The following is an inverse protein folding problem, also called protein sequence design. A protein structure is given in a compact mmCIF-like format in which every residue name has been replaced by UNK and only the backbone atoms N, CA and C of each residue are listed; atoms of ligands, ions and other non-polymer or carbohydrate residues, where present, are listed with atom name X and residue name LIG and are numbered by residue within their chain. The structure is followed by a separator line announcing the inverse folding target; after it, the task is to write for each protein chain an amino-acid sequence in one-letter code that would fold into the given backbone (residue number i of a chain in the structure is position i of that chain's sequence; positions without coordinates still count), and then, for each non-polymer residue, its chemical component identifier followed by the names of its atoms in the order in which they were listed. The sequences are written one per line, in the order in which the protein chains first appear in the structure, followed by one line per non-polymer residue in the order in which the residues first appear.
data_IF_650463914709
#
_entry.id   IF_650463914709
#
_cell.length_a   1.000
_cell.length_b   1.000
_cell.length_c   1.000
_cell.angle_alpha   90.00
_cell.angle_beta   90.00
_cell.angle_gamma   90.00
#
_symmetry.space_group_name_H-M   'P 1'
#
loop_
_entity.id
_entity.type
_entity.pdbx_description
1 polymer ?
#
# COMPACT_ATOMS: atom_id res chain seq x y z
N UNK A 1 3.99 -67.11 34.80
CA UNK A 1 5.20 -65.71 34.75
C UNK A 1 3.97 -65.14 33.76
N UNK A 2 3.84 -64.13 33.99
CA UNK A 2 3.22 -63.16 33.20
C UNK A 2 4.04 -61.85 32.60
N UNK A 3 4.49 -61.84 31.23
CA UNK A 3 5.25 -60.37 30.98
C UNK A 3 4.51 -59.52 30.27
N UNK A 4 4.65 -58.31 31.21
CA UNK A 4 3.54 -57.23 30.37
C UNK A 4 4.95 -56.65 29.76
N UNK A 5 3.76 -56.37 28.70
CA UNK A 5 4.63 -55.91 27.34
C UNK A 5 4.19 -54.56 27.75
N UNK A 6 5.33 -53.45 27.78
CA UNK A 6 4.77 -51.92 27.80
C UNK A 6 4.41 -51.60 26.90
N UNK A 7 3.77 -50.84 26.26
CA UNK A 7 3.45 -50.02 24.64
C UNK A 7 3.75 -48.57 25.50
N UNK A 8 5.12 -48.31 24.81
CA UNK A 8 5.10 -46.85 25.00
C UNK A 8 5.25 -46.17 23.91
N UNK A 9 3.79 -45.36 23.91
CA UNK A 9 3.04 -44.91 22.68
C UNK A 9 3.62 -43.65 22.86
N UNK A 10 4.83 -43.09 22.05
CA UNK A 10 5.19 -42.05 21.85
C UNK A 10 4.39 -40.78 21.13
N UNK A 11 3.28 -40.15 21.25
CA UNK A 11 2.91 -39.18 20.72
C UNK A 11 3.84 -38.10 20.28
N UNK A 12 4.21 -38.68 18.66
CA UNK A 12 4.85 -37.25 18.60
C UNK A 12 3.99 -35.86 18.01
N UNK A 13 3.78 -35.02 18.64
CA UNK A 13 3.84 -33.99 18.66
C UNK A 13 3.75 -32.97 17.55
N UNK A 14 3.87 -33.17 16.51
CA UNK A 14 4.32 -32.32 15.49
C UNK A 14 3.97 -30.72 15.78
N UNK A 15 4.82 -29.69 16.43
CA UNK A 15 4.38 -28.14 15.92
C UNK A 15 4.63 -27.61 14.71
N UNK A 16 3.55 -27.75 13.92
CA UNK A 16 3.20 -26.68 13.25
C UNK A 16 3.53 -25.80 13.46
N UNK A 17 5.20 -25.27 12.99
CA UNK A 17 5.46 -23.28 13.24
C UNK A 17 4.55 -23.22 12.06
N UNK A 18 3.32 -22.72 12.36
CA UNK A 18 2.45 -21.34 11.88
C UNK A 18 3.46 -20.39 11.45
N UNK A 19 4.19 -19.88 10.38
CA UNK A 19 4.92 -18.75 10.06
C UNK A 19 4.06 -17.27 9.99
N UNK A 20 4.16 -16.90 11.65
CA UNK A 20 3.28 -15.80 11.72
C UNK A 20 4.00 -15.09 10.58
N UNK A 21 2.88 -14.64 9.70
CA UNK A 21 3.39 -13.66 8.42
C UNK A 21 3.63 -12.42 9.36
N UNK A 22 4.94 -11.82 9.94
CA UNK A 22 5.33 -10.58 10.51
C UNK A 22 3.78 -9.92 10.43
N UNK A 23 3.64 -9.14 11.42
CA UNK A 23 3.02 -7.93 11.56
C UNK A 23 3.85 -6.95 11.30
N UNK A 24 4.69 -7.06 10.31
CA UNK A 24 5.67 -5.57 10.25
C UNK A 24 6.39 -5.58 8.67
N UNK A 25 5.88 -6.03 7.78
CA UNK A 25 5.95 -6.01 6.26
C UNK A 25 5.41 -4.76 5.80
N UNK A 26 4.93 -3.91 6.28
CA UNK A 26 4.13 -3.19 5.63
C UNK A 26 4.38 -1.96 6.31
N UNK A 27 5.47 -1.91 6.74
CA UNK A 27 5.35 -0.38 8.10
C UNK A 27 6.84 0.26 7.10
N UNK A 28 6.76 0.12 6.25
CA UNK A 28 7.82 0.69 5.32
C UNK A 28 9.52 0.56 5.97
N UNK A 29 9.89 -0.55 5.89
CA UNK A 29 10.72 -0.49 6.04
C UNK A 29 11.33 -1.93 4.92
N UNK A 30 10.67 -1.97 3.96
CA UNK A 30 11.22 -2.91 2.61
C UNK A 30 9.72 -1.73 1.76
N UNK A 31 10.64 -2.18 0.47
CA UNK A 31 10.05 -1.29 -0.60
C UNK A 31 8.67 -2.31 -0.75
N UNK A 32 7.51 -1.46 -1.22
CA UNK A 32 6.33 -2.27 -1.31
C UNK A 32 5.50 -1.99 -2.73
N UNK A 33 4.59 -2.72 -3.88
CA UNK A 33 3.91 -2.93 -5.02
C UNK A 33 2.55 -3.01 -3.85
N UNK A 34 2.09 -1.59 -4.78
CA UNK A 34 0.76 -1.60 -4.39
C UNK A 34 -0.01 -1.77 -5.09
N UNK A 35 -0.71 -2.71 -5.45
CA UNK A 35 -2.36 -2.93 -6.40
C UNK A 35 -3.04 -1.62 -6.45
N UNK A 36 -3.85 -0.86 -7.25
CA UNK A 36 -5.11 -0.10 -7.02
C UNK A 36 -6.16 -1.28 -7.50
N UNK A 37 -6.85 -0.89 -6.62
CA UNK A 37 -8.05 -1.78 -6.79
C UNK A 37 -9.62 -1.02 -7.38
N UNK A 38 -9.68 0.42 -6.72
CA UNK A 38 -10.33 1.42 -6.60
C UNK A 38 -10.71 2.32 -7.13
N UNK A 39 -11.02 3.11 -7.54
CA UNK A 39 -10.83 4.97 -7.61
C UNK A 39 -12.33 5.77 -7.84
N UNK A 40 -12.21 6.27 -6.88
CA UNK A 40 -13.60 7.50 -6.46
C UNK A 40 -13.07 8.69 -7.00
N UNK A 41 -13.93 9.27 -7.53
CA UNK A 41 -13.59 10.53 -8.22
C UNK A 41 -14.82 11.36 -7.41
N UNK A 42 -14.42 12.71 -7.12
CA UNK A 42 -15.32 13.68 -6.43
C UNK A 42 -15.21 15.05 -6.56
N UNK A 43 -16.38 15.61 -7.31
CA UNK A 43 -16.10 17.07 -8.05
C UNK A 43 -17.17 18.12 -7.19
N UNK A 44 -16.43 19.39 -6.82
CA UNK A 44 -17.37 20.19 -6.28
C UNK A 44 -19.04 20.63 -5.51
N UNK A 45 -19.84 19.95 -6.48
CA UNK A 45 -21.10 19.92 -6.74
C UNK A 45 -21.52 18.71 -5.70
N UNK A 46 -20.74 17.95 -5.17
CA UNK A 46 -21.27 16.51 -4.09
C UNK A 46 -20.81 15.80 -4.85
N UNK A 47 -21.12 15.41 -6.20
CA UNK A 47 -20.80 14.32 -6.91
C UNK A 47 -19.87 13.25 -6.62
N UNK A 48 -19.58 11.91 -6.51
CA UNK A 48 -18.81 11.20 -6.78
C UNK A 48 -19.19 10.01 -7.17
N UNK A 49 -18.22 9.86 -8.32
CA UNK A 49 -18.01 8.09 -8.87
C UNK A 49 -16.95 7.29 -8.63
N UNK A 50 -17.97 6.27 -9.15
CA UNK A 50 -16.53 5.23 -9.44
C UNK A 50 -15.79 5.24 -11.21
N UNK A 51 -14.59 5.50 -10.89
CA UNK A 51 -14.18 5.49 -11.88
C UNK A 51 -12.76 4.94 -12.67
N UNK A 52 -12.67 4.28 -13.43
CA UNK A 52 -11.38 3.07 -13.49
C UNK A 52 -10.23 4.03 -13.49
N UNK A 53 -9.09 3.92 -12.59
CA UNK A 53 -8.41 4.54 -12.64
C UNK A 53 -7.08 4.50 -13.27
N UNK A 54 -7.17 4.55 -14.82
CA UNK A 54 -6.57 4.63 -15.99
C UNK A 54 -7.27 6.48 -15.86
N UNK A 55 -8.48 6.58 -16.16
CA UNK A 55 -9.16 7.91 -15.79
C UNK A 55 -8.67 9.17 -14.69
N UNK A 56 -8.05 8.77 -13.59
CA UNK A 56 -7.51 9.15 -12.58
C UNK A 56 -6.19 9.44 -12.52
N UNK A 57 -5.33 8.79 -14.19
CA UNK A 57 -3.91 8.91 -14.64
C UNK A 57 -3.07 7.60 -13.54
N UNK A 58 -4.16 7.05 -12.61
CA UNK A 58 -3.56 6.13 -11.70
C UNK A 58 -2.80 4.92 -12.50
N UNK A 59 -1.56 4.07 -12.43
CA UNK A 59 -1.38 3.26 -12.60
C UNK A 59 -1.85 1.86 -12.09
N UNK A 60 -1.83 0.60 -12.40
CA UNK A 60 -2.35 -0.48 -11.75
C UNK A 60 -1.77 -0.57 -10.56
N UNK A 61 -0.58 -0.76 -10.73
CA UNK A 61 0.47 -1.18 -9.77
C UNK A 61 1.61 0.45 -9.29
N UNK A 62 1.82 0.58 -8.29
CA UNK A 62 2.31 1.64 -7.62
C UNK A 62 3.98 0.76 -7.09
N UNK A 63 5.17 0.99 -7.49
CA UNK A 63 5.91 0.74 -6.49
C UNK A 63 6.44 1.95 -5.62
N UNK A 64 6.89 1.78 -3.91
CA UNK A 64 7.10 2.44 -3.14
C UNK A 64 8.42 2.03 -2.87
N UNK A 65 9.23 3.01 -3.21
CA UNK A 65 11.01 2.91 -2.44
C UNK A 65 10.86 4.02 -1.56
N UNK A 66 11.17 3.62 -0.23
CA UNK A 66 11.19 4.23 1.00
C UNK A 66 12.97 4.56 1.09
N UNK A 67 14.08 4.32 0.24
CA UNK A 67 15.08 4.60 0.45
C UNK A 67 15.55 5.78 -0.45
N UNK A 68 15.14 5.90 -1.32
CA UNK A 68 14.57 6.64 -2.44
C UNK A 68 13.53 7.77 -2.32
N UNK A 69 12.88 7.53 -1.08
CA UNK A 69 11.77 8.64 -1.15
C UNK A 69 10.82 8.73 -2.36
N UNK A 70 10.45 7.38 -2.93
CA UNK A 70 9.79 7.47 -4.29
C UNK A 70 8.40 6.70 -4.80
N UNK A 71 7.42 7.26 -5.28
CA UNK A 71 6.77 6.87 -5.66
C UNK A 71 6.22 6.40 -7.15
N UNK A 72 6.43 5.25 -8.06
CA UNK A 72 6.50 5.18 -9.20
C UNK A 72 5.40 4.19 -10.10
N UNK A 73 4.88 4.32 -11.26
CA UNK A 73 4.41 2.61 -11.83
C UNK A 73 5.35 1.59 -11.36
N UNK A 74 4.85 0.52 -11.02
CA UNK A 74 5.97 -0.69 -10.93
C UNK A 74 6.57 -0.90 -12.42
N UNK A 75 5.37 -0.75 -13.17
CA UNK A 75 6.23 -1.15 -14.63
C UNK A 75 6.71 0.00 -15.10
N UNK A 76 7.60 0.91 -14.99
CA UNK A 76 7.93 2.10 -15.37
C UNK A 76 9.90 1.79 -14.82
N UNK A 77 9.99 1.83 -16.07
CA UNK A 77 12.23 2.02 -15.53
C UNK A 77 12.31 3.01 -14.07
N UNK A 78 13.75 2.70 -13.64
CA UNK A 78 14.06 3.70 -12.95
C UNK A 78 14.08 4.92 -12.95
N UNK A 79 14.12 5.72 -14.61
CA UNK A 79 14.57 6.72 -14.92
C UNK A 79 12.86 7.41 -15.37
N UNK A 80 12.06 7.04 -14.87
CA UNK A 80 10.91 7.21 -14.98
C UNK A 80 10.33 8.54 -13.72
N UNK A 81 9.19 9.45 -14.14
CA UNK A 81 8.90 10.37 -13.69
C UNK A 81 8.54 9.70 -12.25
N UNK A 82 8.80 9.93 -11.10
CA UNK A 82 8.42 9.25 -9.91
C UNK A 82 7.56 10.75 -9.12
N UNK A 83 6.59 10.56 -8.25
CA UNK A 83 6.43 11.40 -7.34
C UNK A 83 7.30 11.42 -5.67
N UNK A 84 7.31 12.36 -5.07
CA UNK A 84 8.37 12.34 -3.89
C UNK A 84 7.51 11.96 -2.72
N UNK A 85 7.80 11.43 -1.39
CA UNK A 85 7.46 11.19 -0.92
C UNK A 85 8.27 11.91 0.37
N UNK A 86 6.87 13.44 0.91
CA UNK A 86 8.01 14.35 1.64
C UNK A 86 7.60 13.94 3.01
N UNK A 87 6.44 13.51 3.44
CA UNK A 87 6.73 12.79 4.38
C UNK A 87 5.78 11.49 5.09
N UNK A 88 6.70 10.87 6.06
CA UNK A 88 6.58 9.10 6.04
C UNK A 88 6.50 9.37 7.59
N UNK A 89 5.47 8.85 7.97
CA UNK A 89 5.13 8.38 9.75
C UNK A 89 4.14 7.13 10.23
N UNK A 90 4.48 6.32 11.57
CA UNK A 90 3.89 5.58 11.87
C UNK A 90 2.76 5.87 12.37
N UNK A 91 1.51 6.13 12.54
CA UNK A 91 0.59 6.77 13.77
C UNK A 91 -0.33 5.37 14.05
N UNK A 92 -0.69 5.06 15.24
CA UNK A 92 -1.68 3.84 15.36
C UNK A 92 -1.89 3.51 14.56
N UNK A 93 -1.19 2.19 13.77
CA UNK A 93 -1.17 1.08 13.35
C UNK A 93 -1.09 1.77 11.93
N UNK A 94 -0.91 2.45 11.63
CA UNK A 94 -0.96 2.98 9.92
C UNK A 94 0.45 3.42 9.81
N UNK A 95 1.10 3.52 8.19
CA UNK A 95 2.15 4.40 7.74
C UNK A 95 1.30 5.21 7.13
N UNK A 96 2.03 6.04 6.98
CA UNK A 96 0.98 7.58 6.54
C UNK A 96 2.44 7.78 5.80
N UNK A 97 1.87 7.93 4.23
CA UNK A 97 3.22 9.00 3.50
C UNK A 97 2.14 9.66 2.99
N UNK A 98 3.04 11.31 2.43
CA UNK A 98 2.37 12.07 1.82
C UNK A 98 3.22 13.11 1.26
N UNK A 99 2.67 13.62 0.26
CA UNK A 99 3.54 14.50 -0.87
C UNK A 99 2.94 15.23 -1.99
N UNK A 100 2.76 16.09 -2.46
CA UNK A 100 2.08 16.54 -3.98
C UNK A 100 3.34 16.25 -5.17
N UNK A 101 2.25 16.24 -6.19
CA UNK A 101 2.45 16.81 -7.51
C UNK A 101 2.77 17.66 -8.33
N UNK A 102 3.27 18.62 -8.64
CA UNK A 102 3.86 19.89 -9.42
C UNK A 102 2.48 19.42 -11.05
N UNK A 103 1.70 20.37 -11.12
CA UNK A 103 1.40 20.36 -11.95
C UNK A 103 1.83 21.11 -13.43
N UNK A 104 1.12 20.57 -14.66
CA UNK A 104 2.44 21.16 -16.02
C UNK A 104 2.29 22.64 -15.76
N UNK A 105 3.55 23.32 -15.75
CA UNK A 105 4.38 24.08 -15.96
C UNK A 105 3.04 25.56 -16.56
N UNK A 106 2.28 25.45 -17.14
CA UNK A 106 1.37 26.66 -17.87
C UNK A 106 -0.46 26.09 -17.43
N UNK A 107 -0.19 25.09 -16.39
CA UNK A 107 -1.72 24.66 -15.40
C UNK A 107 -1.26 24.38 -13.89
N UNK A 108 -2.02 25.53 -13.64
CA UNK A 108 -1.76 25.19 -11.76
C UNK A 108 -2.81 23.93 -11.07
N UNK A 109 -2.33 22.69 -12.39
CA UNK A 109 -3.25 21.11 -11.91
C UNK A 109 -2.57 20.37 -10.56
N UNK A 110 -1.55 20.65 -10.12
CA UNK A 110 -0.92 20.17 -9.05
C UNK A 110 -1.57 19.98 -8.05
N UNK A 111 -1.71 18.76 -7.37
CA UNK A 111 -2.58 18.18 -6.54
C UNK A 111 -1.49 17.11 -5.28
N UNK A 112 -2.35 17.67 -3.95
CA UNK A 112 -1.50 16.98 -2.54
C UNK A 112 -2.39 15.61 -2.55
N UNK A 113 -1.44 15.01 -2.04
CA UNK A 113 -2.18 13.27 -1.34
C UNK A 113 -1.40 12.67 -0.34
N UNK A 114 -2.59 11.77 0.39
CA UNK A 114 -2.10 11.15 1.43
C UNK A 114 -2.46 9.55 1.33
N UNK A 115 -1.17 8.26 1.35
CA UNK A 115 -1.60 7.39 1.79
C UNK A 115 -1.49 6.94 3.15
N UNK A 116 -2.44 5.86 3.28
CA UNK A 116 -2.44 5.24 4.92
C UNK A 116 -2.39 3.76 4.57
N UNK A 117 -1.67 3.42 4.52
CA UNK A 117 -1.36 1.63 4.64
C UNK A 117 -1.43 1.32 6.32
N UNK A 118 -2.45 0.34 6.05
CA UNK A 118 -2.43 -0.40 7.50
C UNK A 118 -1.60 -1.37 7.44
N UNK A 119 -0.59 -1.40 8.26
CA UNK A 119 0.53 -2.28 8.74
C UNK A 119 0.13 -3.58 9.06
N UNK A 120 -0.89 -3.79 9.88
CA UNK A 120 -1.18 -5.29 10.19
C UNK A 120 -1.52 -5.93 8.46
N UNK A 121 -2.52 -5.31 7.76
CA UNK A 121 -3.12 -6.11 6.41
C UNK A 121 -2.94 -5.57 4.90
N UNK A 122 -1.93 -4.39 4.91
CA UNK A 122 -1.54 -3.77 3.79
C UNK A 122 -2.59 -3.48 3.31
N UNK A 123 -4.06 -3.49 3.47
CA UNK A 123 -4.67 -2.12 3.04
C UNK A 123 -4.16 -0.74 3.12
N UNK A 124 -4.30 -0.46 1.75
CA UNK A 124 -4.43 0.78 1.26
C UNK A 124 -5.72 2.07 0.97
N UNK A 125 -5.39 2.81 1.82
CA UNK A 125 -6.34 3.68 1.12
C UNK A 125 -5.27 5.17 0.58
N UNK A 126 -5.59 5.73 -0.64
CA UNK A 126 -4.69 7.19 -0.87
C UNK A 126 -6.01 7.78 -1.19
N UNK A 127 -5.64 9.01 -0.58
CA UNK A 127 -6.45 10.60 -1.12
C UNK A 127 -5.75 11.02 -2.00
N UNK A 128 -5.86 12.00 -3.23
CA UNK A 128 -5.15 13.18 -3.88
C UNK A 128 -6.65 14.12 -3.85
N UNK A 129 -6.23 15.45 -3.78
CA UNK A 129 -6.83 16.55 -4.31
C UNK A 129 -6.38 17.55 -4.68
N UNK A 130 -6.58 17.91 -5.89
CA UNK A 130 -6.42 19.26 -6.77
C UNK A 130 -7.70 20.55 -6.18
N UNK A 131 -7.47 21.11 -7.25
CA UNK A 131 -8.48 22.58 -7.50
C UNK A 131 -10.14 22.30 -7.32
N UNK A 132 -10.70 21.31 -8.37
CA UNK A 132 -11.82 20.80 -8.27
C UNK A 132 -12.27 19.65 -8.40
N UNK A 133 -11.11 18.81 -7.94
CA UNK A 133 -11.57 17.46 -8.09
C UNK A 133 -10.89 16.50 -6.82
N UNK A 134 -11.17 15.61 -6.33
CA UNK A 134 -10.67 14.63 -4.93
C UNK A 134 -10.72 13.39 -5.68
N UNK A 135 -9.35 12.65 -5.57
CA UNK A 135 -9.83 11.23 -5.63
C UNK A 135 -9.45 10.00 -4.28
N UNK A 136 -10.57 9.50 -4.17
CA UNK A 136 -9.77 8.36 -3.10
C UNK A 136 -10.11 6.98 -3.78
N UNK A 137 -8.48 6.48 -3.30
CA UNK A 137 -8.12 5.11 -4.09
C UNK A 137 -8.01 4.15 -3.16
N UNK A 138 -8.60 3.19 -3.64
CA UNK A 138 -8.16 1.69 -2.20
C UNK A 138 -7.73 1.03 -3.15
N UNK A 139 -6.41 0.24 -2.13
CA UNK A 139 -5.33 -0.86 -2.43
C UNK A 139 -5.00 -1.61 -1.84
N UNK A 140 -3.99 -2.26 -2.16
CA UNK A 140 -3.69 -3.55 -1.11
C UNK A 140 -1.86 -3.53 -1.26
N UNK A 141 -1.14 -3.04 -0.55
CA UNK A 141 0.18 -3.42 -0.52
C UNK A 141 0.83 -4.97 -0.52
N UNK A 142 1.78 -5.22 -0.90
CA UNK A 142 2.91 -6.60 -0.88
C UNK A 142 4.13 -5.80 -0.70
N UNK A 143 4.57 -6.81 0.12
CA UNK A 143 6.08 -6.56 0.51
C UNK A 143 7.20 -6.93 -0.75
N UNK A 144 8.19 -6.20 -1.26
CA UNK A 144 9.05 -6.92 -1.89
C UNK A 144 9.90 -7.57 -1.28
#
# INVERSE_FOLDING_TARGET
MKRYIWIVCTFLCSIIAASAVGAGDYDGTRPLVVSVIRAVECVPNGTCREVPPESAKLPQFLKIDFTQKTIRPADADDEAPATTIERQEVVDGKLILQGAEDGYEKMRDGLGWTMANTIETGQVVLTASGDQVAFVVFGAALSL
#
